data_IF_335310719134
#
_entry.id   IF_335310719134
#
_cell.length_a   1.000
_cell.length_b   1.000
_cell.length_c   1.000
_cell.angle_alpha   90.00
_cell.angle_beta   90.00
_cell.angle_gamma   90.00
#
_symmetry.space_group_name_H-M   'P 1'
#
loop_
_entity.id
_entity.type
_entity.pdbx_description
1 polymer ?
#
# COMPACT_ATOMS: atom_id res chain seq x y z
N UNK A 1 -9.01 16.48 17.56
CA UNK A 1 -9.06 16.33 15.91
C UNK A 1 -7.80 16.02 15.41
N UNK A 2 -6.55 15.39 16.41
CA UNK A 2 -5.31 15.50 15.88
C UNK A 2 -4.66 14.36 16.21
N UNK A 3 -5.16 13.24 16.46
CA UNK A 3 -4.75 11.53 16.26
C UNK A 3 -4.31 10.98 15.40
N UNK A 4 -5.86 11.22 14.15
CA UNK A 4 -6.15 10.82 12.74
C UNK A 4 -4.65 11.06 12.25
N UNK A 5 -4.73 12.44 12.17
CA UNK A 5 -3.66 13.01 11.36
C UNK A 5 -2.06 12.80 11.47
N UNK A 6 -2.14 12.32 12.35
CA UNK A 6 -0.64 12.00 12.97
C UNK A 6 -0.27 11.18 12.58
N UNK A 7 -1.32 10.09 12.76
CA UNK A 7 -1.22 8.21 12.16
C UNK A 7 -0.83 8.26 10.64
N UNK A 8 -1.51 8.94 10.50
CA UNK A 8 -1.16 9.19 8.82
C UNK A 8 -0.10 9.55 8.37
N UNK A 9 0.48 10.99 9.09
CA UNK A 9 1.78 11.47 8.77
C UNK A 9 2.60 10.05 9.36
N UNK A 10 2.72 9.41 9.65
CA UNK A 10 3.81 8.51 10.71
C UNK A 10 3.46 7.65 9.66
N UNK A 11 2.20 7.33 8.81
CA UNK A 11 2.59 6.23 7.94
C UNK A 11 2.95 6.44 6.38
N UNK A 12 3.13 8.00 6.29
CA UNK A 12 4.03 7.81 5.45
C UNK A 12 5.67 7.78 5.55
N UNK A 13 6.43 7.63 6.69
CA UNK A 13 7.74 7.39 6.61
C UNK A 13 7.83 6.12 6.49
N UNK A 14 9.03 6.24 5.70
CA UNK A 14 9.93 4.87 5.29
C UNK A 14 9.94 3.37 6.82
N UNK A 15 10.03 4.04 7.66
CA UNK A 15 10.13 3.19 8.57
C UNK A 15 9.27 3.32 9.68
N UNK A 16 8.21 2.91 9.50
CA UNK A 16 7.02 2.31 10.59
C UNK A 16 7.05 1.13 11.22
N UNK A 17 7.22 1.62 12.50
CA UNK A 17 7.31 0.11 13.63
C UNK A 17 5.78 -0.81 13.50
N UNK A 18 5.74 -1.86 14.04
CA UNK A 18 4.81 -2.95 13.74
C UNK A 18 4.11 -2.84 14.87
N UNK A 19 4.51 -3.17 15.88
CA UNK A 19 3.78 -2.89 17.21
C UNK A 19 3.26 -1.67 17.48
N UNK A 20 3.92 -0.20 16.96
CA UNK A 20 2.90 1.11 16.69
C UNK A 20 2.12 0.75 15.86
N UNK A 21 1.73 0.10 14.60
CA UNK A 21 1.12 -0.07 13.59
C UNK A 21 0.12 -0.73 14.39
N UNK A 22 0.31 -1.81 14.81
CA UNK A 22 -0.79 -2.71 15.70
C UNK A 22 -2.24 -1.80 16.63
N UNK A 23 -1.21 -0.75 17.72
CA UNK A 23 -1.87 -0.27 18.58
C UNK A 23 -2.65 1.03 17.92
N UNK A 24 -2.19 1.11 16.95
CA UNK A 24 -2.84 2.63 16.28
C UNK A 24 -4.29 1.68 15.18
N UNK A 25 -3.99 0.53 14.85
CA UNK A 25 -4.51 0.09 13.47
C UNK A 25 -6.36 0.24 13.64
N UNK A 26 -7.07 0.13 14.98
CA UNK A 26 -8.55 0.44 15.13
C UNK A 26 -8.48 1.56 14.82
N UNK A 27 -8.15 3.13 14.86
CA UNK A 27 -8.06 4.38 14.57
C UNK A 27 -8.25 4.43 12.95
N UNK A 28 -7.59 3.59 11.83
CA UNK A 28 -7.78 3.80 10.93
C UNK A 28 -9.00 3.19 10.03
N UNK A 29 -9.44 3.36 9.29
CA UNK A 29 -10.10 2.55 8.11
C UNK A 29 -9.56 2.62 7.15
N UNK A 30 -10.63 1.53 5.86
CA UNK A 30 -10.12 1.26 4.98
C UNK A 30 -9.68 2.11 3.88
N UNK A 31 -10.34 3.17 4.06
CA UNK A 31 -10.47 4.38 3.16
C UNK A 31 -9.01 5.53 3.58
N UNK A 32 -9.09 5.44 5.25
CA UNK A 32 -7.43 6.25 5.01
C UNK A 32 -6.21 5.31 4.65
N UNK A 33 -6.17 3.67 4.58
CA UNK A 33 -5.01 3.29 4.48
C UNK A 33 -5.12 3.50 2.57
N UNK A 34 -6.28 3.31 2.43
CA UNK A 34 -6.00 3.23 0.52
C UNK A 34 -5.48 4.81 0.04
N UNK A 35 -5.67 5.87 1.24
CA UNK A 35 -5.02 7.03 0.77
C UNK A 35 -3.55 6.84 1.24
N UNK A 36 -3.26 6.58 2.30
CA UNK A 36 -1.78 6.48 2.54
C UNK A 36 -1.42 5.33 1.52
N UNK A 37 -1.79 4.27 0.90
CA UNK A 37 -1.08 3.70 -0.22
C UNK A 37 -0.71 4.44 -1.57
N UNK A 38 -1.71 5.38 -1.84
CA UNK A 38 -1.52 6.65 -2.80
C UNK A 38 -0.71 7.39 -2.34
N UNK A 39 -0.74 8.22 -1.43
CA UNK A 39 0.41 9.11 -0.88
C UNK A 39 1.80 8.50 -1.05
N UNK A 40 2.10 7.13 -0.05
CA UNK A 40 3.63 6.44 -0.50
C UNK A 40 3.67 6.16 -1.91
N UNK A 41 2.84 6.22 -2.63
CA UNK A 41 3.37 5.73 -3.96
C UNK A 41 3.43 7.35 -4.75
N UNK A 42 3.02 8.19 -4.43
CA UNK A 42 3.48 9.17 -5.21
C UNK A 42 5.00 9.64 -4.81
N UNK A 43 5.55 9.51 -3.55
CA UNK A 43 6.70 9.99 -2.83
C UNK A 43 7.24 8.90 -2.96
N UNK A 44 7.20 7.83 -4.34
CA UNK A 44 7.81 6.81 -4.83
C UNK A 44 8.64 5.71 -3.58
N UNK A 45 7.25 5.61 -3.02
CA UNK A 45 7.83 4.30 -1.70
C UNK A 45 6.91 2.96 -1.68
N UNK A 46 6.87 1.75 -1.67
CA UNK A 46 6.04 0.76 -1.90
C UNK A 46 5.07 0.86 -0.61
N UNK A 47 3.58 0.75 -1.45
CA UNK A 47 2.53 1.34 -0.48
C UNK A 47 2.27 0.01 0.80
N UNK A 48 2.61 -0.73 0.61
CA UNK A 48 2.83 -1.49 2.19
C UNK A 48 3.46 -0.82 3.27
N UNK A 49 2.48 -0.18 4.25
CA UNK A 49 3.11 1.12 5.28
C UNK A 49 4.52 0.07 6.10
N UNK A 50 4.70 -0.99 6.30
CA UNK A 50 5.87 -1.56 7.01
C UNK A 50 7.01 -2.03 6.00
N UNK A 51 6.68 -1.51 4.77
CA UNK A 51 8.11 -1.29 3.80
C UNK A 51 8.80 -0.36 3.30
N UNK A 52 9.71 -0.10 3.48
CA UNK A 52 11.04 1.07 2.93
C UNK A 52 11.36 0.63 2.07
N UNK A 53 10.80 -0.13 0.78
CA UNK A 53 11.46 -0.12 -0.21
C UNK A 53 11.05 1.09 -1.24
N UNK A 54 11.97 1.37 -2.28
CA UNK A 54 11.50 2.52 -3.36
C UNK A 54 10.80 2.00 -4.12
N UNK A 55 10.23 2.55 -4.79
CA UNK A 55 9.34 1.98 -6.26
C UNK A 55 10.26 2.64 -7.13
N UNK A 56 11.35 1.78 -7.90
CA UNK A 56 12.07 2.21 -8.78
C UNK A 56 11.29 2.19 -10.35
N UNK A 57 10.62 1.31 -10.44
CA UNK A 57 9.69 1.69 -12.10
C UNK A 57 8.31 1.81 -11.72
N UNK A 58 7.83 3.03 -12.26
CA UNK A 58 6.30 3.58 -12.84
C UNK A 58 6.24 2.69 -13.73
N UNK A 59 5.33 1.55 -13.62
CA UNK A 59 4.97 0.54 -14.88
C UNK A 59 3.98 1.34 -15.30
N UNK A 60 3.74 1.96 -16.45
CA UNK A 60 2.57 2.88 -17.23
C UNK A 60 2.00 2.09 -17.70
N UNK A 61 1.91 0.31 -17.75
CA UNK A 61 1.09 -0.52 -18.28
C UNK A 61 -0.31 -1.24 -17.18
N UNK A 62 -1.55 -0.91 -17.42
CA UNK A 62 -2.42 -1.22 -16.55
C UNK A 62 -2.95 -2.49 -16.83
N UNK A 63 -2.98 -2.76 -17.70
CA UNK A 63 -3.77 -4.69 -17.88
C UNK A 63 -2.72 -5.10 -18.28
N UNK A 64 -2.72 -6.47 -17.71
CA UNK A 64 -2.03 -7.92 -18.19
C UNK A 64 -3.35 -8.87 -18.63
N UNK A 65 -2.69 -9.38 -19.70
CA UNK A 65 -3.45 -9.99 -20.93
C UNK A 65 -3.20 -11.60 -20.81
N UNK A 66 -3.66 -12.58 -20.23
CA UNK A 66 -3.02 -13.75 -19.70
C UNK A 66 -3.90 -14.84 -20.81
N UNK A 67 -3.32 -15.11 -22.02
CA UNK A 67 -3.92 -15.97 -22.65
C UNK A 67 -4.05 -17.15 -22.38
N UNK A 68 -3.21 -18.05 -21.38
CA UNK A 68 -3.63 -19.53 -21.27
C UNK A 68 -5.23 -19.34 -20.28
N UNK A 69 -5.44 -18.20 -19.65
CA UNK A 69 -6.90 -17.92 -18.73
C UNK A 69 -7.34 -17.51 -20.01
N UNK A 70 -7.29 -16.66 -20.61
CA UNK A 70 -8.38 -16.05 -21.51
C UNK A 70 -9.00 -14.36 -20.45
N UNK A 71 -7.74 -14.35 -19.36
CA UNK A 71 -8.42 -13.00 -18.71
C UNK A 71 -7.34 -11.91 -18.90
N UNK A 72 -8.30 -10.57 -18.59
CA UNK A 72 -8.11 -9.54 -18.34
C UNK A 72 -7.33 -9.18 -16.91
N UNK A 73 -6.13 -8.90 -16.28
CA UNK A 73 -5.79 -8.75 -15.11
C UNK A 73 -5.70 -6.83 -14.97
N UNK A 74 -6.32 -6.22 -14.24
CA UNK A 74 -5.70 -4.98 -13.73
C UNK A 74 -4.51 -4.54 -12.54
N UNK A 75 -3.73 -4.80 -13.42
CA UNK A 75 -2.55 -4.67 -12.60
C UNK A 75 -2.14 -3.02 -12.06
N UNK A 76 -2.94 -2.63 -11.97
CA UNK A 76 -2.73 -1.13 -11.77
C UNK A 76 -2.39 -0.71 -10.19
N UNK A 77 -3.11 -1.92 -9.39
CA UNK A 77 -3.07 -2.10 -7.67
C UNK A 77 -1.72 -2.90 -7.11
N UNK A 78 -1.27 -3.73 -7.73
CA UNK A 78 -0.08 -4.43 -7.87
C UNK A 78 1.46 -3.92 -8.12
N UNK A 79 1.03 -2.55 -9.02
CA UNK A 79 2.50 -1.57 -8.90
C UNK A 79 2.55 -0.44 -7.78
N UNK A 80 1.39 -0.35 -7.22
CA UNK A 80 1.67 0.35 -5.97
C UNK A 80 2.91 -0.05 -4.82
N UNK A 81 3.12 -1.80 -4.94
CA UNK A 81 4.19 -2.39 -4.27
C UNK A 81 5.18 -3.31 -4.73
N UNK A 82 6.51 -2.99 -4.52
CA UNK A 82 7.55 -3.66 -4.46
C UNK A 82 7.54 -5.10 -4.71
N UNK A 83 6.83 -5.99 -4.13
CA UNK A 83 6.36 -6.82 -4.50
C UNK A 83 4.58 -7.95 -4.62
N UNK A 84 4.97 -9.44 -4.45
CA UNK A 84 3.39 -9.91 -4.41
C UNK A 84 3.28 -9.90 -3.35
N UNK A 85 4.39 -9.99 -2.19
CA UNK A 85 3.85 -10.10 -1.16
C UNK A 85 3.94 -9.10 0.19
N UNK A 86 4.42 -8.20 -0.49
CA UNK A 86 4.02 -6.66 -0.13
C UNK A 86 2.11 -6.23 -0.22
N UNK A 87 1.78 -6.61 -1.88
CA UNK A 87 0.25 -6.63 -2.28
C UNK A 87 -0.22 -7.32 -1.18
N UNK A 88 -0.04 -8.54 -1.03
CA UNK A 88 -0.74 -9.56 0.13
C UNK A 88 -0.64 -9.18 1.59
N UNK A 89 0.52 -8.71 2.12
CA UNK A 89 0.33 -8.15 3.31
C UNK A 89 -0.96 -6.87 3.21
N UNK A 90 -0.50 -5.49 2.62
CA UNK A 90 -0.98 -4.43 2.20
C UNK A 90 -2.79 -5.15 1.91
N UNK A 91 -3.29 -6.35 1.27
CA UNK A 91 -4.78 -6.01 1.19
C UNK A 91 -5.52 -7.30 2.69
N UNK A 92 -4.49 -7.88 3.33
CA UNK A 92 -4.82 -8.39 4.42
C UNK A 92 -5.08 -7.50 5.11
N UNK A 93 -4.51 -6.36 5.04
CA UNK A 93 -4.98 -5.14 6.35
C UNK A 93 -5.92 -4.47 5.76
N UNK A 94 -6.19 -4.08 4.85
CA UNK A 94 -7.49 -3.43 4.33
C UNK A 94 -8.69 -4.11 4.26
N UNK A 95 -8.51 -5.49 4.31
CA UNK A 95 -9.90 -6.79 5.02
C UNK A 95 -10.07 -6.62 6.57
N UNK A 96 -9.33 -6.30 7.38
CA UNK A 96 -9.11 -5.87 9.05
C UNK A 96 -10.13 -4.55 9.15
#
# INVERSE_FOLDING_TARGET
MQRLLQIVEQLLEPNVDSDWLLQNLQFINKAHLEDVIEERVIIKLCGYVLCSKPLIVIVKQQYRISTCTNKVYDISKHKNFCSSSCYGASNYLLEQ
#
